data_IF_341747211956
#
_entry.id   IF_341747211956
#
_cell.length_a   1.000
_cell.length_b   1.000
_cell.length_c   1.000
_cell.angle_alpha   90.00
_cell.angle_beta   90.00
_cell.angle_gamma   90.00
#
_symmetry.space_group_name_H-M   'P 1'
#
loop_
_entity.id
_entity.type
_entity.pdbx_description
1 polymer ?
#
# COMPACT_ATOMS: atom_id res chain seq x y z
N UNK A 1 -3.80 17.45 8.39
CA UNK A 1 -3.68 15.63 8.22
C UNK A 1 -2.15 16.34 7.24
N UNK A 2 -1.30 16.16 7.27
CA UNK A 2 0.25 16.31 6.33
C UNK A 2 0.12 15.07 5.53
N UNK A 3 -0.43 14.57 4.63
CA UNK A 3 -0.14 13.65 3.17
C UNK A 3 1.39 14.05 3.27
N UNK A 4 2.01 12.71 3.00
CA UNK A 4 4.02 12.33 2.66
C UNK A 4 4.08 13.51 2.10
N UNK A 5 3.18 13.74 0.39
CA UNK A 5 4.24 14.75 -0.88
C UNK A 5 3.87 16.41 0.31
N UNK A 6 3.08 16.61 1.06
CA UNK A 6 2.59 17.75 1.35
C UNK A 6 1.24 18.13 0.77
N UNK A 7 1.21 17.71 -0.62
CA UNK A 7 0.10 18.05 -1.21
C UNK A 7 -0.82 17.91 -1.57
N UNK A 8 -1.87 18.02 -1.80
CA UNK A 8 -3.21 17.51 -2.38
C UNK A 8 -3.48 16.94 -3.48
N UNK A 9 -4.34 16.02 -3.67
CA UNK A 9 -4.31 15.57 -4.68
C UNK A 9 -5.51 16.33 -5.99
N UNK A 10 -5.49 17.46 -5.13
CA UNK A 10 -6.61 18.39 -6.63
C UNK A 10 -5.19 19.12 -7.15
N UNK A 11 -4.57 19.93 -6.10
CA UNK A 11 -3.37 20.75 -6.30
C UNK A 11 -2.57 19.74 -7.62
N UNK A 12 -2.21 18.51 -7.24
CA UNK A 12 -1.47 17.51 -8.59
C UNK A 12 -2.32 18.07 -9.66
N UNK A 13 -3.25 17.52 -9.72
CA UNK A 13 -4.23 17.80 -10.96
C UNK A 13 -4.10 18.75 -11.74
N UNK A 14 -4.92 20.29 -10.52
CA UNK A 14 -4.73 21.78 -11.00
C UNK A 14 -3.88 22.81 -11.10
N UNK A 15 -3.06 22.39 -10.32
CA UNK A 15 -1.92 23.15 -10.12
C UNK A 15 -2.16 24.39 -9.03
N UNK A 16 -3.43 24.16 -8.61
CA UNK A 16 -3.68 25.40 -7.29
C UNK A 16 -4.58 24.01 -6.15
N UNK A 17 -4.44 25.37 -4.89
CA UNK A 17 -5.12 24.75 -4.06
C UNK A 17 -6.47 24.59 -4.22
N UNK A 18 -7.35 23.56 -4.44
CA UNK A 18 -8.99 23.48 -4.58
C UNK A 18 -9.52 24.90 -3.41
N UNK A 19 -9.99 25.49 -4.48
CA UNK A 19 -10.87 26.80 -3.54
C UNK A 19 -11.91 25.76 -2.84
N UNK A 20 -12.57 26.12 -1.71
CA UNK A 20 -13.51 25.76 -0.93
C UNK A 20 -14.59 26.33 -1.07
N UNK A 21 -15.66 25.38 -0.91
CA UNK A 21 -17.37 26.06 -0.95
C UNK A 21 -17.18 27.47 -0.31
N UNK A 22 -17.05 27.56 0.78
CA UNK A 22 -17.49 28.50 2.06
C UNK A 22 -16.24 29.98 1.36
N UNK A 23 -14.66 29.64 0.69
CA UNK A 23 -14.39 30.63 0.20
C UNK A 23 -14.86 30.78 -0.84
N UNK A 24 -15.96 30.85 -1.99
CA UNK A 24 -16.67 31.33 -2.29
C UNK A 24 -17.81 32.15 -1.80
N UNK A 25 -18.83 31.43 -0.74
CA UNK A 25 -19.46 31.82 -0.26
C UNK A 25 -19.10 33.26 1.07
N UNK A 26 -18.66 33.34 1.03
CA UNK A 26 -17.99 34.44 1.17
C UNK A 26 -15.80 34.39 0.64
N UNK A 27 -16.40 35.32 -0.17
CA UNK A 27 -15.00 35.36 -0.80
C UNK A 27 -13.81 35.70 -0.26
N UNK A 28 -12.79 34.74 -0.51
CA UNK A 28 -11.40 34.87 0.05
C UNK A 28 -10.81 35.54 -0.86
N UNK A 29 -9.48 35.73 -0.06
CA UNK A 29 -8.48 36.94 -0.70
C UNK A 29 -7.73 36.42 -2.15
N UNK A 30 -7.99 35.15 -2.43
CA UNK A 30 -7.83 34.54 -3.38
C UNK A 30 -8.77 34.97 -4.88
N UNK A 31 -10.19 34.98 -4.44
CA UNK A 31 -11.01 34.61 -5.39
C UNK A 31 -11.18 36.00 -5.62
N UNK A 32 -11.21 37.23 -4.72
CA UNK A 32 -10.95 38.28 -4.89
C UNK A 32 -10.31 38.58 -6.38
N UNK A 33 -8.53 38.51 -5.53
CA UNK A 33 -7.41 39.05 -6.28
C UNK A 33 -7.81 38.11 -7.80
N UNK A 34 -8.45 37.06 -7.86
CA UNK A 34 -8.53 36.05 -9.15
C UNK A 34 -9.07 37.11 -10.23
N UNK A 35 -10.59 37.91 -8.98
CA UNK A 35 -11.50 38.47 -10.21
C UNK A 35 -11.22 39.62 -10.76
N UNK A 36 -10.24 40.56 -9.90
CA UNK A 36 -9.98 41.89 -10.36
C UNK A 36 -8.31 42.07 -11.11
N UNK A 37 -8.13 40.65 -11.67
CA UNK A 37 -6.94 40.87 -12.73
C UNK A 37 -7.47 41.07 -13.73
N UNK A 38 -6.19 42.11 -14.51
CA UNK A 38 -6.43 41.82 -15.91
C UNK A 38 -5.99 41.22 -16.91
N UNK A 39 -6.74 41.20 -18.03
CA UNK A 39 -7.18 39.67 -19.00
C UNK A 39 -5.49 39.39 -19.11
N UNK A 40 -4.68 40.57 -19.81
CA UNK A 40 -3.10 39.90 -20.07
C UNK A 40 -2.38 39.37 -19.08
N UNK A 41 -2.27 39.89 -17.58
CA UNK A 41 -1.62 39.66 -16.27
C UNK A 41 -2.22 37.83 -16.05
N UNK A 42 -3.69 37.98 -16.14
CA UNK A 42 -4.52 36.86 -15.71
C UNK A 42 -3.50 35.49 -16.64
N UNK A 43 -3.63 36.09 -18.08
CA UNK A 43 -3.12 35.11 -19.29
C UNK A 43 -1.22 34.51 -18.82
N UNK A 44 -0.69 35.68 -18.20
CA UNK A 44 0.28 35.22 -17.51
C UNK A 44 0.66 34.49 -16.67
N UNK A 45 -0.48 35.28 -15.95
CA UNK A 45 -0.25 34.05 -14.44
C UNK A 45 -0.67 32.49 -14.53
N UNK A 46 -1.87 32.39 -15.46
CA UNK A 46 -1.82 31.03 -15.96
C UNK A 46 -1.09 30.16 -16.62
N UNK A 47 -0.04 30.74 -17.32
CA UNK A 47 1.23 30.02 -17.88
C UNK A 47 2.25 29.99 -17.04
N UNK A 48 2.20 30.65 -15.78
CA UNK A 48 3.32 30.61 -14.69
C UNK A 48 2.67 29.23 -14.03
N UNK A 49 1.76 29.23 -13.55
CA UNK A 49 0.93 28.39 -12.72
C UNK A 49 1.48 26.91 -13.42
N UNK A 50 0.85 26.74 -14.70
CA UNK A 50 1.12 25.96 -15.93
C UNK A 50 2.91 25.50 -15.66
N UNK A 51 3.53 25.99 -15.60
CA UNK A 51 4.56 25.77 -15.33
C UNK A 51 5.37 25.33 -14.01
N UNK A 52 4.80 25.67 -12.85
CA UNK A 52 5.12 25.09 -11.68
C UNK A 52 4.07 23.99 -11.40
N UNK A 53 3.22 23.68 -12.39
CA UNK A 53 2.37 22.11 -11.74
C UNK A 53 3.14 21.30 -12.15
N UNK A 54 4.33 21.40 -13.10
CA UNK A 54 5.31 19.98 -13.20
C UNK A 54 6.10 19.89 -12.35
N UNK A 55 6.90 20.90 -11.64
CA UNK A 55 7.99 20.89 -11.25
C UNK A 55 7.49 20.49 -9.82
N UNK A 56 5.95 20.84 -9.00
CA UNK A 56 5.01 20.19 -8.17
C UNK A 56 5.11 18.74 -8.10
N UNK A 57 4.52 18.30 -9.62
CA UNK A 57 4.29 17.09 -10.13
C UNK A 57 5.62 16.00 -9.26
N UNK A 58 6.72 16.61 -9.87
CA UNK A 58 7.74 15.76 -10.09
C UNK A 58 8.36 15.63 -8.95
N UNK A 59 8.51 16.56 -8.05
CA UNK A 59 8.50 16.62 -6.60
C UNK A 59 8.10 15.76 -5.71
N UNK A 60 6.58 15.83 -5.94
CA UNK A 60 5.57 15.08 -5.21
C UNK A 60 5.56 13.85 -5.07
N UNK A 61 5.90 13.42 -6.77
CA UNK A 61 7.02 11.77 -7.15
C UNK A 61 8.22 11.36 -6.63
N UNK A 62 9.31 12.19 -5.99
CA UNK A 62 10.21 12.02 -5.94
C UNK A 62 10.10 11.72 -4.32
N UNK A 63 9.27 12.76 -3.80
CA UNK A 63 9.09 11.98 -2.52
C UNK A 63 8.21 11.36 -1.85
N UNK A 64 7.21 10.73 -2.67
CA UNK A 64 6.65 9.48 -2.89
C UNK A 64 7.52 8.72 -2.74
N UNK A 65 8.33 8.35 -3.73
CA UNK A 65 9.70 7.25 -4.14
C UNK A 65 9.92 7.24 -2.71
N UNK A 66 10.74 8.15 -2.08
CA UNK A 66 11.66 8.00 -0.86
C UNK A 66 11.14 7.77 0.51
N UNK A 67 9.65 8.31 0.32
CA UNK A 67 8.92 7.39 1.54
C UNK A 67 8.32 6.03 0.94
N UNK A 68 7.78 5.74 0.51
CA UNK A 68 7.99 4.30 -0.40
C UNK A 68 9.05 3.56 0.08
N UNK A 69 10.30 4.16 -0.07
CA UNK A 69 11.73 3.20 0.28
C UNK A 69 12.18 2.88 1.20
N UNK A 70 11.82 4.14 2.09
CA UNK A 70 12.23 4.29 3.84
C UNK A 70 10.98 3.14 3.96
N UNK A 71 9.82 2.94 3.64
CA UNK A 71 9.02 1.99 4.77
C UNK A 71 9.26 0.72 4.48
N UNK A 72 9.82 0.38 3.14
CA UNK A 72 9.56 -0.47 2.86
C UNK A 72 11.51 -1.35 3.17
N UNK A 73 12.33 -0.11 3.57
CA UNK A 73 13.61 -0.70 4.23
C UNK A 73 13.41 -0.81 5.57
N UNK A 74 12.68 0.14 6.00
CA UNK A 74 12.22 -0.33 7.59
C UNK A 74 11.99 -1.73 7.72
N UNK A 75 10.37 -2.20 7.32
CA UNK A 75 9.54 -3.39 7.10
C UNK A 75 11.17 -4.59 6.73
N UNK A 76 11.65 -4.41 5.37
CA UNK A 76 12.46 -5.72 5.14
C UNK A 76 13.43 -5.63 6.25
N UNK A 77 14.23 -4.79 7.03
CA UNK A 77 14.89 -4.77 7.91
C UNK A 77 14.44 -6.24 9.67
N UNK A 78 13.31 -5.53 9.84
CA UNK A 78 12.56 -6.44 11.02
C UNK A 78 11.64 -7.60 9.97
N UNK A 79 12.11 -7.93 8.72
CA UNK A 79 11.58 -9.51 8.20
C UNK A 79 12.52 -10.42 8.22
N UNK A 80 12.44 -11.24 8.75
CA UNK A 80 13.54 -12.64 8.55
C UNK A 80 12.83 -13.42 7.44
N UNK A 81 14.06 -13.82 6.07
CA UNK A 81 14.01 -14.12 5.43
C UNK A 81 13.13 -16.01 5.98
N UNK A 82 12.37 -16.27 5.43
CA UNK A 82 11.76 -17.48 4.92
C UNK A 82 11.94 -18.18 3.82
N UNK A 83 12.86 -19.17 3.87
CA UNK A 83 12.72 -19.81 2.43
C UNK A 83 11.86 -21.30 2.68
N UNK A 84 11.26 -21.89 1.78
CA UNK A 84 10.79 -23.13 1.92
C UNK A 84 11.39 -23.73 0.71
N UNK A 85 11.70 -25.39 1.33
CA UNK A 85 11.96 -26.30 -0.11
C UNK A 85 10.91 -27.39 -0.26
N UNK A 86 10.73 -27.37 -1.44
CA UNK A 86 9.56 -28.83 -2.12
C UNK A 86 10.27 -29.97 -0.96
N UNK A 87 8.96 -30.68 -0.22
CA UNK A 87 9.49 -31.49 0.51
C UNK A 87 9.41 -31.16 1.91
N UNK A 88 8.82 -29.95 2.19
CA UNK A 88 9.41 -29.63 3.92
C UNK A 88 8.20 -29.97 4.21
N UNK A 89 8.49 -30.15 5.07
CA UNK A 89 6.98 -30.48 6.71
C UNK A 89 6.67 -29.41 7.03
N UNK A 90 5.54 -28.95 7.12
CA UNK A 90 5.16 -27.36 7.42
C UNK A 90 3.26 -27.36 8.27
N UNK A 91 3.44 -26.79 8.86
CA UNK A 91 2.15 -26.78 9.81
C UNK A 91 1.50 -25.19 9.21
N UNK A 92 0.08 -25.32 9.02
CA UNK A 92 -0.58 -23.58 8.65
C UNK A 92 -1.57 -23.56 9.61
N UNK A 93 -1.44 -21.80 9.67
CA UNK A 93 -1.81 -21.33 10.78
C UNK A 93 -3.90 -21.02 10.59
N UNK A 94 -4.13 -21.44 11.50
CA UNK A 94 -6.00 -21.46 11.47
C UNK A 94 -5.92 -19.77 11.69
N UNK A 95 -6.73 -19.26 10.46
CA UNK A 95 -7.14 -17.71 10.80
C UNK A 95 -8.17 -17.80 11.83
N UNK A 96 -8.26 -16.19 11.96
CA UNK A 96 -8.60 -15.85 13.72
C UNK A 96 -10.37 -16.11 12.85
N UNK A 97 -11.16 -15.94 11.82
CA UNK A 97 -11.99 -15.78 11.17
C UNK A 97 -12.77 -17.17 11.65
N UNK A 98 -11.88 -18.65 11.29
CA UNK A 98 -12.11 -19.79 11.21
C UNK A 98 -12.71 -19.55 12.61
N UNK A 99 -14.44 -20.08 13.43
CA UNK A 99 -14.39 -20.40 14.40
C UNK A 99 -14.21 -22.03 14.70
N UNK A 100 -12.53 -22.04 15.50
CA UNK A 100 -12.29 -23.30 15.92
C UNK A 100 -13.29 -24.16 17.47
N UNK A 101 -14.14 -24.55 17.16
CA UNK A 101 -14.81 -24.95 18.24
C UNK A 101 -14.71 -25.80 18.99
N UNK A 102 -12.62 -25.76 19.25
CA UNK A 102 -12.24 -26.56 20.40
C UNK A 102 -11.53 -25.89 20.84
N UNK A 103 -12.09 -23.86 21.53
CA UNK A 103 -12.00 -23.12 22.34
C UNK A 103 -10.42 -22.64 22.47
N UNK A 104 -9.90 -22.05 24.28
CA UNK A 104 -9.47 -20.67 23.72
C UNK A 104 -7.93 -21.81 23.98
N UNK A 105 -7.68 -22.74 24.22
CA UNK A 105 -6.18 -23.57 24.62
C UNK A 105 -5.65 -24.30 23.32
N UNK A 106 -6.69 -24.48 22.03
CA UNK A 106 -6.15 -25.16 21.22
C UNK A 106 -5.17 -24.49 20.41
N UNK A 107 -3.95 -25.32 19.41
CA UNK A 107 -2.66 -24.74 18.80
C UNK A 107 -3.48 -24.28 17.46
N UNK A 108 -2.90 -22.90 17.12
CA UNK A 108 -3.24 -22.07 16.41
C UNK A 108 -2.94 -22.03 14.82
N UNK A 109 -2.35 -23.66 14.99
CA UNK A 109 -1.73 -24.99 13.75
C UNK A 109 -2.58 -25.90 13.67
N UNK A 110 -2.83 -25.87 12.15
CA UNK A 110 -3.53 -26.67 11.36
C UNK A 110 -2.44 -27.80 10.73
N UNK A 111 -2.83 -29.03 11.34
CA UNK A 111 -2.03 -30.22 10.32
C UNK A 111 -0.42 -30.24 9.73
N UNK A 112 -0.31 -31.37 9.48
CA UNK A 112 0.92 -31.34 8.83
C UNK A 112 1.17 -31.52 7.21
N UNK A 113 1.63 -30.56 6.98
CA UNK A 113 1.21 -29.88 5.30
C UNK A 113 2.89 -30.45 4.63
N UNK A 114 2.79 -31.11 3.51
CA UNK A 114 4.58 -31.32 2.99
C UNK A 114 4.08 -30.17 1.96
N UNK A 115 5.38 -29.41 1.74
CA UNK A 115 5.08 -28.38 0.88
C UNK A 115 5.66 -28.92 -0.72
N UNK A 116 4.38 -29.00 -2.09
CA UNK A 116 4.59 -29.42 -2.90
C UNK A 116 5.20 -29.16 -4.16
N UNK A 117 4.78 -27.05 -4.00
CA UNK A 117 5.54 -26.69 -5.08
C UNK A 117 5.94 -25.05 -4.37
N UNK A 118 7.21 -24.14 -4.57
CA UNK A 118 7.10 -22.92 -4.34
C UNK A 118 7.42 -22.00 -5.04
N UNK A 119 6.96 -21.01 -4.99
CA UNK A 119 6.91 -19.35 -5.85
C UNK A 119 7.87 -18.57 -5.30
N UNK A 120 8.40 -17.61 -6.42
CA UNK A 120 9.04 -16.79 -5.90
C UNK A 120 8.65 -15.32 -4.98
N UNK A 121 7.71 -15.87 -4.79
CA UNK A 121 6.72 -14.49 -4.50
C UNK A 121 6.54 -14.99 -2.88
N UNK A 122 7.05 -15.93 -2.21
CA UNK A 122 6.68 -16.48 -0.89
C UNK A 122 4.93 -16.89 -1.00
N UNK A 123 5.12 -18.08 -1.77
CA UNK A 123 3.42 -18.09 -2.08
C UNK A 123 3.47 -20.17 -2.04
N UNK A 124 2.77 -20.78 -1.56
CA UNK A 124 2.72 -22.37 -1.69
C UNK A 124 1.76 -22.85 -2.15
N UNK A 125 2.30 -24.19 -2.59
CA UNK A 125 0.87 -25.53 -2.91
C UNK A 125 1.48 -25.85 -1.87
N UNK A 126 0.55 -26.20 -0.89
CA UNK A 126 -0.21 -27.49 0.23
C UNK A 126 -0.89 -28.64 -0.21
N UNK A 127 -0.73 -29.74 -0.64
CA UNK A 127 -1.45 -30.71 -1.03
C UNK A 127 -2.43 -31.00 0.20
N UNK A 128 -3.87 -30.94 -0.03
CA UNK A 128 -4.69 -31.70 1.37
C UNK A 128 -4.28 -32.89 1.82
N UNK A 129 -4.52 -33.00 2.84
CA UNK A 129 -4.50 -34.00 3.20
C UNK A 129 -4.54 -36.04 2.77
N UNK A 130 -5.68 -35.81 2.15
CA UNK A 130 -6.19 -36.97 0.91
C UNK A 130 -5.19 -36.67 -0.05
N UNK A 131 -4.19 -35.45 -0.59
CA UNK A 131 -3.34 -35.82 -1.96
C UNK A 131 -3.44 -34.88 -2.69
N UNK A 132 -5.06 -34.22 -3.05
CA UNK A 132 -5.23 -33.43 -3.65
C UNK A 132 -4.69 -32.30 -3.66
N UNK A 133 -4.35 -31.56 -5.13
CA UNK A 133 -3.83 -30.28 -4.92
C UNK A 133 -5.22 -29.30 -4.45
N UNK A 134 -4.30 -28.25 -3.59
CA UNK A 134 -4.98 -27.27 -3.48
C UNK A 134 -5.09 -26.22 -4.74
N UNK A 135 -6.69 -25.80 -5.18
CA UNK A 135 -5.95 -24.65 -6.63
C UNK A 135 -5.59 -23.48 -5.94
N UNK A 136 -5.75 -23.26 -4.62
CA UNK A 136 -5.02 -21.80 -4.58
C UNK A 136 -3.96 -22.13 -3.48
N UNK A 137 -2.43 -20.85 -4.04
CA UNK A 137 -1.55 -20.88 -3.41
C UNK A 137 -1.65 -20.12 -2.05
N UNK A 138 -0.82 -20.64 -0.85
CA UNK A 138 -1.20 -20.07 0.29
C UNK A 138 -0.01 -19.16 0.62
N UNK A 139 0.01 -18.12 1.56
CA UNK A 139 1.31 -16.95 1.47
C UNK A 139 1.61 -17.89 2.89
N UNK A 140 2.87 -17.71 2.53
CA UNK A 140 4.13 -18.91 3.55
C UNK A 140 4.04 -17.71 5.00
N UNK A 141 3.60 -16.56 5.32
CA UNK A 141 3.60 -15.83 6.50
C UNK A 141 2.63 -16.79 7.19
N UNK A 142 1.52 -17.40 6.77
CA UNK A 142 1.15 -18.47 7.48
C UNK A 142 1.36 -19.63 7.81
N UNK A 143 2.50 -19.93 7.23
CA UNK A 143 2.82 -21.51 7.26
C UNK A 143 3.93 -21.44 8.90
N UNK A 144 4.45 -22.56 9.37
CA UNK A 144 4.94 -22.52 10.05
C UNK A 144 6.28 -23.68 9.35
N UNK A 145 7.58 -24.19 9.69
CA UNK A 145 8.59 -25.21 9.59
C UNK A 145 8.16 -26.11 10.74
N UNK A 146 8.07 -27.23 10.36
CA UNK A 146 8.20 -28.35 11.19
C UNK A 146 9.30 -28.92 11.29
N UNK A 147 10.08 -29.63 12.25
CA UNK A 147 11.18 -30.29 12.62
C UNK A 147 10.65 -31.31 13.55
N UNK A 148 10.63 -32.51 12.88
CA UNK A 148 10.16 -33.73 13.52
C UNK A 148 10.98 -34.01 14.71
#
# INVERSE_FOLDING_TARGET
>A
MQTSTRETPYSLAYGTKAVLPIEVEIPSLRVIDEAELEDAKWIQSWWDQLNLIEEKRLTALCHRQLYQRRIKSAFDKKVRPRSFKEGDLVLRKILPNAKDSRGKWTLNYEGLYVVKRTFSKRALILPNPEGHELIHPINANTIKLFYP
#
